data_IF_952545571882
#
_entry.id   IF_952545571882
#
_cell.length_a   1.000
_cell.length_b   1.000
_cell.length_c   1.000
_cell.angle_alpha   90.00
_cell.angle_beta   90.00
_cell.angle_gamma   90.00
#
_symmetry.space_group_name_H-M   'P 1'
#
loop_
_entity.id
_entity.type
_entity.pdbx_description
1 polymer ?
#
# COMPACT_ATOMS: atom_id res chain seq x y z
N UNK A 1 -20.29 -4.78 35.71
CA UNK A 1 -19.45 -4.99 34.76
C UNK A 1 -18.13 -4.81 35.76
N UNK A 2 -17.29 -5.76 35.42
CA UNK A 2 -16.46 -6.43 36.08
C UNK A 2 -15.16 -5.59 35.19
N UNK A 3 -14.13 -5.00 35.70
CA UNK A 3 -12.84 -4.15 35.49
C UNK A 3 -12.10 -5.46 34.44
N UNK A 4 -12.10 -5.25 33.51
CA UNK A 4 -11.23 -5.91 32.50
C UNK A 4 -9.82 -5.27 33.09
N UNK A 5 -8.72 -6.41 33.59
CA UNK A 5 -7.86 -5.94 33.93
C UNK A 5 -7.01 -5.55 32.78
N UNK A 6 -6.33 -4.43 32.86
CA UNK A 6 -5.10 -4.36 32.06
C UNK A 6 -4.34 -4.95 31.76
N UNK A 7 -3.37 -5.64 30.37
CA UNK A 7 -2.92 -6.19 30.07
C UNK A 7 -1.66 -5.92 30.36
N UNK A 8 -0.58 -7.27 30.96
CA UNK A 8 0.43 -7.12 31.08
C UNK A 8 1.47 -7.03 29.65
N UNK A 9 2.44 -6.35 28.84
CA UNK A 9 3.04 -6.52 27.76
C UNK A 9 4.86 -6.75 28.31
N UNK A 10 5.45 -7.61 27.57
CA UNK A 10 6.37 -7.94 27.94
C UNK A 10 7.24 -8.65 26.91
N UNK A 11 8.43 -8.36 26.77
CA UNK A 11 9.27 -9.12 25.78
C UNK A 11 9.19 -11.04 25.96
N UNK A 12 8.65 -11.60 24.68
CA UNK A 12 8.89 -12.75 24.83
C UNK A 12 10.54 -13.74 24.51
N UNK A 13 10.90 -14.29 25.67
CA UNK A 13 12.55 -14.98 25.63
C UNK A 13 12.14 -16.24 24.15
N UNK A 14 13.35 -16.78 23.55
CA UNK A 14 13.66 -18.24 22.94
C UNK A 14 12.95 -19.31 24.02
N UNK A 15 13.88 -19.02 25.27
CA UNK A 15 12.77 -20.25 25.96
C UNK A 15 11.19 -20.42 26.71
N UNK A 16 10.53 -19.12 25.61
CA UNK A 16 9.17 -19.29 26.66
C UNK A 16 8.75 -19.99 25.48
N UNK A 17 8.42 -21.41 25.16
CA UNK A 17 8.21 -21.73 23.73
C UNK A 17 6.14 -22.16 23.58
N UNK A 18 6.07 -22.10 25.28
CA UNK A 18 4.68 -22.58 25.28
C UNK A 18 3.78 -20.77 24.80
N UNK A 19 4.16 -19.61 25.12
CA UNK A 19 4.28 -18.30 24.93
C UNK A 19 4.11 -18.29 23.55
N UNK A 20 5.14 -18.56 22.77
CA UNK A 20 5.58 -18.43 21.20
C UNK A 20 4.45 -19.37 20.78
N UNK A 21 4.35 -20.44 21.02
CA UNK A 21 3.36 -21.22 20.68
C UNK A 21 2.03 -20.64 20.46
N UNK A 22 1.51 -20.34 21.27
CA UNK A 22 0.19 -19.62 21.52
C UNK A 22 0.05 -18.47 20.46
N UNK A 23 1.11 -17.61 20.78
CA UNK A 23 1.24 -16.65 19.75
C UNK A 23 1.34 -16.98 18.37
N UNK A 24 1.72 -17.69 17.97
CA UNK A 24 1.87 -18.55 16.68
C UNK A 24 0.48 -18.78 16.18
N UNK A 25 -0.54 -19.40 16.97
CA UNK A 25 -1.88 -19.79 16.63
C UNK A 25 -2.62 -18.73 16.78
N UNK A 26 -2.52 -17.49 17.82
CA UNK A 26 -3.00 -16.45 17.37
C UNK A 26 -2.93 -15.70 16.12
N UNK A 27 -1.67 -15.46 15.80
CA UNK A 27 -1.29 -15.12 14.38
C UNK A 27 -1.98 -15.53 13.50
N UNK A 28 -1.56 -16.95 13.33
CA UNK A 28 -2.47 -18.15 12.47
C UNK A 28 -4.32 -17.72 12.31
N UNK A 29 -4.84 -17.88 13.45
CA UNK A 29 -6.21 -17.27 13.74
C UNK A 29 -6.42 -15.83 12.92
N UNK A 30 -5.56 -14.81 13.06
CA UNK A 30 -5.71 -13.43 12.93
C UNK A 30 -5.50 -12.88 11.41
N UNK A 31 -4.67 -13.88 10.72
CA UNK A 31 -3.99 -13.90 9.08
C UNK A 31 -4.96 -15.23 8.22
N UNK A 32 -5.41 -14.20 7.05
CA UNK A 32 -5.63 -15.74 6.27
C UNK A 32 -4.54 -16.28 5.58
N UNK A 33 -5.04 -17.61 4.66
CA UNK A 33 -3.90 -18.35 4.60
C UNK A 33 -3.64 -17.43 3.28
N UNK A 34 -2.47 -17.45 2.15
CA UNK A 34 -1.31 -17.72 2.87
C UNK A 34 -0.54 -17.04 3.70
N UNK A 35 -1.09 -15.75 3.78
CA UNK A 35 -0.32 -14.71 5.01
C UNK A 35 0.12 -15.40 6.55
N UNK A 36 -0.46 -16.53 7.02
CA UNK A 36 -0.38 -16.44 8.13
C UNK A 36 1.06 -17.55 8.42
N UNK A 37 1.58 -18.02 7.02
CA UNK A 37 2.76 -18.98 6.84
C UNK A 37 3.95 -17.90 6.76
N UNK A 38 3.49 -16.56 6.47
CA UNK A 38 4.28 -15.63 6.63
C UNK A 38 4.48 -14.77 8.01
N UNK A 39 4.25 -14.84 8.57
CA UNK A 39 4.29 -14.70 10.57
C UNK A 39 5.55 -15.42 11.09
N UNK A 40 6.71 -15.28 11.33
CA UNK A 40 7.53 -15.45 12.01
C UNK A 40 7.97 -14.42 13.01
N UNK A 41 7.36 -14.85 14.49
CA UNK A 41 8.36 -13.95 15.57
C UNK A 41 10.13 -14.40 15.41
N UNK A 42 10.24 -12.95 16.03
CA UNK A 42 11.65 -12.21 16.26
C UNK A 42 11.66 -12.62 17.52
N UNK A 43 13.29 -12.20 17.82
CA UNK A 43 13.89 -12.06 19.29
C UNK A 43 13.72 -10.58 19.99
N UNK A 44 12.58 -9.65 19.05
CA UNK A 44 12.11 -8.35 19.41
C UNK A 44 10.50 -8.60 19.59
N UNK A 45 9.59 -10.13 19.54
CA UNK A 45 8.45 -9.67 20.00
C UNK A 45 7.64 -9.51 21.36
N UNK A 46 6.52 -8.55 21.29
CA UNK A 46 6.38 -8.28 22.67
C UNK A 46 5.14 -9.37 22.60
N UNK A 47 4.24 -9.94 23.95
CA UNK A 47 3.33 -10.45 24.11
C UNK A 47 2.35 -9.95 25.54
N UNK A 48 0.79 -9.53 24.89
CA UNK A 48 -0.01 -9.26 25.68
C UNK A 48 -0.37 -10.09 26.39
N UNK A 49 -0.81 -10.09 27.78
CA UNK A 49 -1.17 -11.16 28.76
C UNK A 49 -2.32 -10.42 29.36
N UNK A 50 -3.54 -11.29 29.78
CA UNK A 50 -4.54 -10.68 31.05
C UNK A 50 -4.92 -11.63 31.49
N UNK A 51 -4.53 -11.05 32.75
CA UNK A 51 -4.65 -12.28 33.95
C UNK A 51 -4.37 -13.78 33.82
N UNK A 52 -2.61 -13.93 33.10
CA UNK A 52 -1.88 -14.77 32.72
C UNK A 52 -2.15 -15.37 31.02
N UNK A 53 -2.71 -15.25 30.90
CA UNK A 53 -3.34 -15.64 29.08
C UNK A 53 -2.77 -14.68 28.12
N UNK A 54 -2.15 -15.16 26.72
CA UNK A 54 -1.66 -14.51 26.55
C UNK A 54 -2.69 -14.43 24.84
N UNK A 55 -2.55 -12.64 24.92
CA UNK A 55 -4.44 -12.20 24.28
C UNK A 55 -3.71 -11.83 22.96
N UNK A 56 -2.09 -11.37 22.80
CA UNK A 56 -1.89 -11.03 21.48
C UNK A 56 -0.40 -10.75 21.07
N UNK A 57 -0.12 -9.90 20.37
CA UNK A 57 1.90 -10.14 19.90
C UNK A 57 2.15 -8.70 19.15
N UNK A 58 2.89 -8.62 19.54
CA UNK A 58 3.55 -7.64 18.29
C UNK A 58 4.95 -8.02 17.65
N UNK A 59 5.51 -8.30 16.27
CA UNK A 59 6.68 -8.79 16.05
C UNK A 59 7.56 -7.46 15.82
N UNK A 60 8.85 -7.32 16.05
CA UNK A 60 9.49 -5.70 15.41
C UNK A 60 10.75 -6.75 14.99
N UNK A 61 10.97 -5.87 14.25
CA UNK A 61 12.97 -6.12 13.54
C UNK A 61 13.10 -4.73 13.87
N UNK A 62 14.67 -4.87 14.21
CA UNK A 62 15.55 -3.56 13.61
C UNK A 62 16.58 -3.62 12.86
N UNK A 63 16.78 -2.54 12.43
CA UNK A 63 17.25 -2.10 10.97
C UNK A 63 18.96 -1.08 11.37
N UNK A 64 19.82 -1.94 11.70
CA UNK A 64 20.93 -1.06 12.14
C UNK A 64 21.53 -0.33 10.62
N UNK A 65 22.06 1.28 11.17
CA UNK A 65 22.71 1.95 9.48
C UNK A 65 23.37 3.24 10.65
N UNK A 66 23.86 3.41 9.66
CA UNK A 66 24.78 4.92 9.25
C UNK A 66 23.73 6.34 9.45
N UNK A 67 22.26 6.19 9.37
CA UNK A 67 20.93 7.15 9.56
C UNK A 67 20.43 7.32 10.76
N UNK A 68 21.13 5.55 11.53
CA UNK A 68 20.24 5.75 12.59
C UNK A 68 19.30 4.57 12.68
N UNK A 69 19.98 3.28 13.32
CA UNK A 69 18.79 2.19 13.30
C UNK A 69 17.14 2.41 13.20
N UNK A 70 16.57 1.65 12.29
CA UNK A 70 15.41 2.17 12.09
C UNK A 70 14.47 0.39 12.60
N UNK A 71 13.38 0.99 13.60
CA UNK A 71 12.53 -0.26 14.11
C UNK A 71 11.54 -0.89 13.02
N UNK A 72 10.59 -1.65 12.55
CA UNK A 72 9.88 -1.84 11.98
C UNK A 72 8.96 -2.71 12.98
N UNK A 73 7.47 -2.15 13.17
CA UNK A 73 6.34 -2.92 13.26
C UNK A 73 6.06 -3.89 12.00
N UNK A 74 6.56 -5.43 12.46
CA UNK A 74 6.05 -6.51 11.24
C UNK A 74 4.69 -7.08 11.09
N UNK A 75 4.03 -7.19 12.29
CA UNK A 75 3.19 -7.94 12.73
C UNK A 75 2.42 -7.94 13.99
N UNK A 76 1.59 -7.44 13.79
CA UNK A 76 0.55 -7.09 15.20
C UNK A 76 -0.92 -7.69 15.15
N UNK A 77 -0.97 -8.26 15.68
CA UNK A 77 -2.27 -9.36 16.36
C UNK A 77 -2.60 -9.51 17.69
N UNK A 78 -4.22 -9.91 17.82
CA UNK A 78 -4.76 -9.94 18.76
C UNK A 78 -5.54 -11.17 19.06
N UNK A 79 -6.22 -12.02 19.72
CA UNK A 79 -7.24 -12.77 19.63
C UNK A 79 -8.80 -12.38 19.66
N UNK A 80 -9.60 -12.95 18.79
CA UNK A 80 -10.97 -12.31 18.45
C UNK A 80 -11.51 -12.29 19.80
N UNK A 81 -11.72 -12.71 21.03
CA UNK A 81 -12.13 -12.51 22.27
C UNK A 81 -11.35 -11.39 22.90
N UNK A 82 -9.92 -10.55 22.16
CA UNK A 82 -9.42 -9.62 23.34
C UNK A 82 -9.49 -8.29 22.14
N UNK A 83 -10.50 -8.11 20.72
CA UNK A 83 -10.22 -7.69 20.12
C UNK A 83 -11.43 -6.19 20.32
N UNK A 84 -11.40 -5.04 20.02
CA UNK A 84 -12.10 -3.83 20.79
C UNK A 84 -11.60 -3.71 22.04
N UNK A 85 -10.91 -4.08 22.61
CA UNK A 85 -10.87 -3.60 24.07
C UNK A 85 -9.05 -2.97 23.92
N UNK A 86 -8.87 -2.34 23.25
CA UNK A 86 -7.76 -1.53 23.14
C UNK A 86 -6.33 -2.35 23.44
N UNK A 87 -6.34 -3.57 23.02
CA UNK A 87 -5.19 -4.19 23.18
C UNK A 87 -4.38 -3.70 22.01
N UNK A 88 -4.58 -3.81 21.13
CA UNK A 88 -3.40 -3.24 20.20
C UNK A 88 -2.92 -2.09 20.27
N UNK A 89 -3.79 -1.31 20.90
CA UNK A 89 -3.20 0.49 20.79
C UNK A 89 -2.40 -0.50 22.47
N UNK A 90 -2.23 -0.69 23.25
CA UNK A 90 -1.47 -0.76 23.88
C UNK A 90 0.03 -1.69 23.75
N UNK A 91 -0.50 -2.49 23.00
CA UNK A 91 1.08 -3.25 22.02
C UNK A 91 1.96 -2.50 21.19
N UNK A 92 0.95 -1.53 20.39
CA UNK A 92 1.86 -0.90 19.21
C UNK A 92 2.52 0.83 20.80
N UNK A 93 1.93 0.59 21.74
CA UNK A 93 2.75 1.91 22.75
C UNK A 93 4.08 1.16 23.29
N UNK A 94 3.36 -0.22 23.70
CA UNK A 94 4.77 -0.78 24.39
C UNK A 94 5.68 -0.96 23.23
N UNK A 95 5.46 -1.17 22.07
CA UNK A 95 6.76 -1.41 20.95
C UNK A 95 7.13 -0.53 20.90
N UNK A 96 6.32 0.99 21.07
CA UNK A 96 7.36 2.30 20.38
C UNK A 96 8.36 2.24 21.48
N UNK A 97 8.01 2.29 22.64
CA UNK A 97 8.61 2.83 23.66
C UNK A 97 9.87 1.83 23.94
N UNK A 98 9.47 0.11 23.92
CA UNK A 98 10.73 -0.95 23.43
C UNK A 98 11.60 -0.36 22.03
N UNK A 99 11.50 0.09 21.14
CA UNK A 99 11.94 1.07 19.53
C UNK A 99 13.06 2.16 20.24
N UNK A 100 12.32 2.53 21.27
CA UNK A 100 12.72 3.91 21.90
C UNK A 100 14.05 3.78 22.94
N UNK A 101 13.65 2.62 23.39
CA UNK A 101 14.98 1.94 24.39
C UNK A 101 15.93 1.29 23.56
N UNK A 102 15.52 0.38 22.51
CA UNK A 102 16.70 0.23 21.52
C UNK A 102 17.37 1.19 21.12
N UNK A 103 17.20 1.98 21.09
CA UNK A 103 17.94 3.23 20.57
C UNK A 103 17.42 3.51 19.07
N UNK A 104 16.51 2.97 18.73
CA UNK A 104 15.66 3.31 17.08
C UNK A 104 15.13 4.57 17.05
N UNK A 105 16.13 5.28 16.04
CA UNK A 105 15.80 6.97 15.71
C UNK A 105 14.21 6.80 14.98
N UNK A 106 14.03 6.02 14.17
CA UNK A 106 12.52 6.13 13.43
C UNK A 106 12.00 4.84 13.42
N UNK A 107 10.38 4.46 13.23
CA UNK A 107 9.93 3.30 13.47
C UNK A 107 8.97 3.23 11.72
N UNK A 108 9.07 2.43 11.50
CA UNK A 108 7.75 2.00 9.98
C UNK A 108 7.47 0.92 9.87
N UNK A 109 6.44 0.96 9.51
CA UNK A 109 5.45 -0.11 9.23
C UNK A 109 4.66 -0.39 7.59
N UNK A 110 4.32 -1.70 7.58
CA UNK A 110 3.36 -1.22 6.23
C UNK A 110 2.10 -1.97 6.49
N UNK A 111 1.16 -1.15 6.18
CA UNK A 111 -0.64 -1.83 6.14
C UNK A 111 -1.51 -1.41 5.14
N UNK A 112 -1.88 -2.76 4.64
CA UNK A 112 -2.79 -2.94 3.77
C UNK A 112 -3.71 -1.62 3.60
N UNK A 113 -3.80 -1.12 2.17
CA UNK A 113 -4.67 -0.34 2.58
C UNK A 113 -6.30 -0.24 2.81
N UNK A 114 -7.21 -1.27 2.43
CA UNK A 114 -8.26 -1.57 3.29
C UNK A 114 -8.31 -2.14 4.59
N UNK A 115 -7.22 -2.22 5.41
CA UNK A 115 -6.99 -1.97 6.71
C UNK A 115 -6.72 -0.99 7.53
N UNK A 116 -8.27 -0.33 7.46
CA UNK A 116 -8.09 1.36 8.13
C UNK A 116 -7.87 0.96 9.41
N UNK A 117 -8.43 0.24 10.08
CA UNK A 117 -8.17 -0.46 11.52
C UNK A 117 -6.76 0.09 11.88
N UNK A 118 -5.93 -0.67 10.94
CA UNK A 118 -4.11 -0.39 11.85
C UNK A 118 -4.26 0.74 11.02
N UNK A 119 -4.25 1.21 10.08
CA UNK A 119 -4.21 2.46 9.64
C UNK A 119 -4.52 4.02 10.65
N UNK A 120 -5.42 3.62 10.48
CA UNK A 120 -5.86 4.77 12.33
C UNK A 120 -5.11 4.36 13.29
N UNK A 121 -4.80 3.54 13.46
CA UNK A 121 -3.95 3.00 14.83
C UNK A 121 -2.72 4.00 15.06
N UNK A 122 -2.03 3.26 13.71
CA UNK A 122 -0.63 4.11 13.38
C UNK A 122 -0.70 6.00 13.07
N UNK A 123 -1.76 6.11 12.30
CA UNK A 123 -2.08 7.63 12.12
C UNK A 123 -2.15 8.49 13.60
N UNK A 124 -3.22 7.86 14.17
CA UNK A 124 -2.94 8.63 15.78
C UNK A 124 -1.95 8.57 16.67
N UNK A 125 -0.96 8.19 16.08
CA UNK A 125 0.29 7.74 16.84
C UNK A 125 1.42 8.86 16.09
N UNK A 126 1.08 9.25 15.67
CA UNK A 126 1.80 10.50 14.74
C UNK A 126 2.65 9.99 13.36
N UNK A 127 2.50 8.70 12.73
CA UNK A 127 2.99 7.85 11.76
C UNK A 127 2.58 8.32 10.42
N UNK A 128 2.93 8.78 9.51
CA UNK A 128 2.32 9.50 8.18
C UNK A 128 2.89 8.64 7.08
N UNK A 129 2.25 8.56 6.08
CA UNK A 129 2.64 7.78 4.91
C UNK A 129 3.73 8.47 4.04
N UNK A 130 5.03 7.90 3.63
CA UNK A 130 5.60 7.95 2.56
C UNK A 130 5.65 7.22 1.42
N UNK A 131 6.47 7.79 0.42
CA UNK A 131 6.71 7.04 -0.60
C UNK A 131 8.08 6.45 -0.70
N UNK A 132 8.02 5.32 -1.59
CA UNK A 132 9.48 4.83 -1.29
C UNK A 132 10.76 5.02 -1.42
N UNK A 133 10.16 6.52 -2.25
CA UNK A 133 11.47 7.05 -2.46
C UNK A 133 11.81 8.01 -1.75
N UNK A 134 11.18 8.28 -0.72
CA UNK A 134 11.34 9.10 0.28
C UNK A 134 12.31 8.16 1.62
N UNK A 135 11.55 6.93 1.97
CA UNK A 135 12.26 6.33 2.34
C UNK A 135 13.75 5.89 2.23
N UNK A 136 14.15 5.79 0.62
CA UNK A 136 15.28 6.01 0.45
C UNK A 136 16.36 7.00 0.72
N UNK A 137 15.89 8.42 0.15
CA UNK A 137 16.42 9.13 0.69
C UNK A 137 16.57 9.68 1.84
N UNK A 138 15.86 9.30 2.97
CA UNK A 138 16.01 9.04 4.17
C UNK A 138 17.06 8.51 5.07
N UNK A 139 17.31 6.88 4.24
CA UNK A 139 18.12 5.95 5.04
C UNK A 139 19.27 5.72 3.94
N UNK A 140 19.39 6.22 3.16
CA UNK A 140 20.41 6.15 1.59
C UNK A 140 19.40 4.76 1.21
N UNK A 141 20.34 3.81 -0.16
CA UNK A 141 19.93 2.93 -0.87
C UNK A 141 20.08 1.56 -0.09
N UNK A 142 21.56 1.42 0.79
CA UNK A 142 21.87 0.21 1.48
C UNK A 142 20.76 -0.16 2.94
N UNK A 143 20.98 0.91 3.59
CA UNK A 143 19.76 0.73 4.66
C UNK A 143 18.62 0.39 4.57
N UNK A 144 18.06 1.67 3.40
CA UNK A 144 16.26 1.76 2.50
C UNK A 144 16.01 0.66 2.22
N UNK A 145 17.36 -0.22 1.20
CA UNK A 145 16.59 -1.38 0.72
C UNK A 145 16.83 -2.65 1.32
N UNK A 146 17.69 -2.57 2.85
CA UNK A 146 17.76 -3.86 3.90
C UNK A 146 16.16 -3.58 4.64
N UNK A 147 15.87 -2.21 4.44
CA UNK A 147 14.35 -2.23 5.19
C UNK A 147 13.05 -2.77 4.39
N UNK A 148 13.20 -2.35 3.23
CA UNK A 148 12.06 -3.13 2.35
C UNK A 148 12.41 -4.55 2.18
N UNK A 149 13.28 -4.99 2.02
CA UNK A 149 13.36 -6.50 2.25
C UNK A 149 12.75 -6.89 3.35
N UNK A 150 13.16 -6.66 4.22
CA UNK A 150 12.78 -7.09 5.70
C UNK A 150 11.06 -6.57 6.36
N UNK A 151 10.72 -5.67 5.60
CA UNK A 151 9.20 -5.29 5.30
C UNK A 151 8.70 -6.37 4.10
N UNK A 152 9.16 -6.80 3.50
CA UNK A 152 8.34 -7.79 2.14
C UNK A 152 8.03 -6.50 1.34
N UNK A 153 8.38 -5.04 1.72
CA UNK A 153 7.66 -3.76 0.90
C UNK A 153 7.58 -3.97 -1.00
N UNK A 154 8.55 -4.98 -1.01
CA UNK A 154 9.10 -4.81 -2.70
C UNK A 154 7.89 -5.60 -3.89
N UNK A 155 7.26 -6.07 -2.63
CA UNK A 155 6.05 -7.33 -3.34
C UNK A 155 4.65 -6.58 -2.89
N UNK A 156 4.86 -6.35 -1.73
CA UNK A 156 3.10 -5.58 -1.03
C UNK A 156 2.60 -5.05 -1.63
N UNK A 157 1.98 -5.54 -2.88
CA UNK A 157 0.71 -4.57 -3.73
C UNK A 157 -0.12 -4.17 -2.79
N UNK A 158 -1.23 -2.92 -2.51
CA UNK A 158 -2.01 -2.95 -2.19
C UNK A 158 -1.79 -2.05 -0.93
N UNK A 159 -0.66 -2.30 -0.70
CA UNK A 159 -0.07 -1.85 0.74
C UNK A 159 0.56 -0.60 0.72
N UNK A 160 0.52 0.40 2.05
CA UNK A 160 0.80 1.91 2.50
C UNK A 160 2.17 1.96 3.03
N UNK A 161 3.14 2.67 2.95
CA UNK A 161 4.57 2.50 3.79
C UNK A 161 4.11 3.47 4.82
N UNK A 162 4.41 3.59 6.09
CA UNK A 162 3.94 4.36 6.99
C UNK A 162 5.20 4.63 7.88
N UNK A 163 5.50 5.57 8.91
CA UNK A 163 6.84 6.44 9.14
C UNK A 163 6.32 7.21 10.14
N UNK A 164 7.57 7.18 11.42
CA UNK A 164 7.10 7.37 12.38
C UNK A 164 8.85 7.93 12.60
N UNK A 165 9.17 9.56 13.14
CA UNK A 165 10.83 9.60 13.70
C UNK A 165 10.49 9.68 15.16
N UNK A 166 11.58 9.22 15.66
CA UNK A 166 11.24 8.83 17.12
C UNK A 166 11.96 10.02 17.95
N UNK A 167 12.08 10.46 18.73
CA UNK A 167 12.54 11.69 19.96
C UNK A 167 13.99 11.23 19.49
N UNK A 168 14.83 11.77 19.39
CA UNK A 168 15.93 11.70 19.48
C UNK A 168 17.46 11.98 20.69
N UNK A 169 17.70 11.33 21.44
CA UNK A 169 18.59 12.18 22.69
C UNK A 169 19.09 13.29 21.58
N UNK A 170 18.88 14.33 22.32
CA UNK A 170 19.60 15.46 21.82
C UNK A 170 21.09 15.15 22.06
N UNK A 171 21.69 15.36 20.67
CA UNK A 171 23.44 15.18 20.82
C UNK A 171 23.47 16.80 21.44
N UNK A 172 24.18 17.04 22.34
CA UNK A 172 24.66 18.49 22.97
C UNK A 172 25.01 19.37 21.64
N UNK A 173 24.28 20.69 21.62
CA UNK A 173 24.44 21.16 20.31
C UNK A 173 25.75 22.19 20.44
N UNK A 174 26.73 22.10 19.07
CA UNK A 174 27.68 22.48 19.03
C UNK A 174 27.60 23.80 19.45
N UNK A 175 28.39 24.55 20.05
CA UNK A 175 28.57 25.53 20.48
C UNK A 175 28.44 26.55 19.48
N UNK A 176 27.61 27.25 19.32
CA UNK A 176 27.40 28.41 18.45
C UNK A 176 27.84 29.49 19.36
N UNK A 177 28.48 30.07 19.51
CA UNK A 177 28.72 31.19 19.77
C UNK A 177 27.49 32.57 19.10
N UNK A 178 27.20 33.51 20.51
CA UNK A 178 26.15 34.11 20.36
C UNK A 178 26.46 34.85 19.42
N UNK A 179 25.99 35.63 18.31
CA UNK A 179 26.05 36.54 17.63
C UNK A 179 26.41 38.16 18.21
N UNK A 180 26.99 38.80 17.85
CA UNK A 180 26.84 39.96 18.43
C UNK A 180 25.88 40.99 18.44
N UNK A 181 24.88 41.34 19.16
CA UNK A 181 24.19 42.41 19.03
C UNK A 181 24.67 43.69 18.88
N UNK A 182 24.09 44.40 17.43
CA UNK A 182 23.86 45.47 17.80
C UNK A 182 22.45 46.23 18.23
N UNK A 183 22.66 47.09 19.53
CA UNK A 183 21.86 48.05 20.07
C UNK A 183 21.06 48.26 18.94
N UNK A 184 19.68 48.00 19.35
CA UNK A 184 18.70 49.14 20.09
C UNK A 184 17.22 48.81 20.41
N UNK A 185 16.97 49.28 21.19
CA UNK A 185 15.62 49.21 22.25
C UNK A 185 14.71 50.17 21.11
N UNK A 186 13.07 49.87 22.00
CA UNK A 186 11.87 50.32 21.67
C UNK A 186 11.08 49.66 20.57
N UNK A 187 9.98 48.62 20.77
CA UNK A 187 9.32 49.46 21.25
C UNK A 187 8.81 47.81 22.72
N UNK A 188 7.47 48.63 23.60
CA UNK A 188 6.73 47.66 24.44
C UNK A 188 6.10 46.79 24.09
N UNK A 189 5.56 45.88 24.35
CA UNK A 189 4.41 45.16 25.03
C UNK A 189 2.77 45.52 24.02
N UNK A 190 2.47 44.21 23.76
CA UNK A 190 0.74 43.66 24.07
C UNK A 190 0.60 42.52 24.00
N UNK A 191 0.30 41.63 24.51
CA UNK A 191 -0.96 41.02 23.99
C UNK A 191 -0.23 38.95 24.12
N UNK A 192 -0.42 38.71 25.05
CA UNK A 192 -0.52 37.14 25.82
C UNK A 192 -1.83 36.94 24.61
N UNK A 193 -2.17 35.66 24.34
CA UNK A 193 -3.24 34.84 23.46
C UNK A 193 -3.18 34.48 22.00
N UNK A 194 -2.06 33.60 21.97
CA UNK A 194 -2.15 33.08 20.81
C UNK A 194 -1.04 31.81 20.64
N UNK A 195 -1.27 30.75 21.99
CA UNK A 195 -0.92 29.59 21.92
C UNK A 195 -1.85 28.34 21.40
N UNK A 196 -2.14 28.59 19.80
CA UNK A 196 -3.09 27.31 19.49
C UNK A 196 -3.72 27.58 18.41
N UNK A 197 -3.32 26.39 17.69
CA UNK A 197 -3.48 26.33 15.59
C UNK A 197 -2.20 27.03 15.08
N UNK A 198 -1.26 26.55 15.23
CA UNK A 198 -0.26 25.99 13.90
C UNK A 198 -0.02 24.42 13.62
N UNK A 199 -1.17 24.10 13.74
CA UNK A 199 -1.10 22.61 12.71
C UNK A 199 -1.69 22.69 11.35
N UNK A 200 -0.31 23.12 10.81
CA UNK A 200 -0.73 23.26 8.83
C UNK A 200 -1.56 22.17 8.71
N UNK A 201 -3.34 22.74 7.99
CA UNK A 201 -3.50 21.94 7.40
C UNK A 201 -2.79 22.48 5.29
N UNK A 202 -2.10 21.12 5.92
CA UNK A 202 -1.29 20.93 4.37
C UNK A 202 -2.39 20.54 2.99
N UNK A 203 -3.34 21.30 2.85
CA UNK A 203 -3.48 20.88 1.66
C UNK A 203 -2.57 20.31 0.95
N UNK A 204 -2.63 18.73 -0.02
CA UNK A 204 -1.45 18.46 -0.80
C UNK A 204 -1.89 18.91 -1.80
N UNK A 205 -1.51 19.38 -2.75
CA UNK A 205 -1.67 20.26 -4.12
C UNK A 205 -2.09 18.91 -5.23
N UNK A 206 -2.96 19.37 -5.82
CA UNK A 206 -3.94 18.55 -6.75
C UNK A 206 -2.85 17.97 -7.74
N UNK A 207 -1.09 19.18 -7.80
CA UNK A 207 -0.11 19.01 -8.94
C UNK A 207 0.57 17.54 -8.12
N UNK A 208 0.34 17.40 -7.10
CA UNK A 208 1.36 15.96 -6.88
C UNK A 208 0.53 14.47 -7.24
N UNK A 209 -0.87 14.97 -7.01
CA UNK A 209 -1.71 13.53 -7.49
C UNK A 209 -1.76 13.04 -8.69
N UNK A 210 -1.63 14.11 -9.56
CA UNK A 210 -0.96 14.23 -10.75
C UNK A 210 0.20 13.74 -11.34
N UNK A 211 1.09 14.06 -10.60
CA UNK A 211 2.58 13.49 -11.34
C UNK A 211 2.34 12.09 -11.31
N UNK A 212 1.84 11.58 -9.37
CA UNK A 212 2.41 9.92 -9.18
C UNK A 212 1.38 9.61 -9.93
N UNK A 213 0.62 9.66 -10.71
CA UNK A 213 -0.87 9.43 -11.51
C UNK A 213 0.42 9.40 -13.14
N UNK A 214 0.97 10.40 -13.19
CA UNK A 214 1.67 10.03 -14.57
C UNK A 214 3.06 9.30 -14.66
N UNK A 215 3.43 9.56 -13.26
CA UNK A 215 4.73 9.06 -13.41
C UNK A 215 4.42 7.40 -13.49
N UNK A 216 2.92 6.66 -12.81
CA UNK A 216 2.62 4.94 -12.60
C UNK A 216 2.03 4.51 -14.04
N UNK A 217 1.67 5.61 -15.00
CA UNK A 217 1.27 5.33 -16.47
C UNK A 217 2.63 5.21 -17.07
N UNK A 218 3.91 6.02 -16.85
CA UNK A 218 4.91 6.15 -18.10
C UNK A 218 5.61 4.57 -17.27
N UNK A 219 5.53 4.40 -15.86
CA UNK A 219 6.41 2.92 -15.83
C UNK A 219 5.23 1.99 -16.35
N UNK A 220 4.24 1.92 -16.29
CA UNK A 220 3.69 0.98 -17.34
C UNK A 220 3.78 0.54 -18.65
N UNK A 221 3.76 1.61 -19.34
CA UNK A 221 4.60 2.44 -20.87
C UNK A 221 5.71 1.23 -20.78
N UNK A 222 6.71 1.77 -20.46
CA UNK A 222 7.97 1.47 -20.09
C UNK A 222 7.91 -0.04 -20.18
N UNK A 223 7.01 -0.93 -18.49
CA UNK A 223 7.30 -2.37 -18.82
C UNK A 223 6.48 -3.35 -19.49
N UNK A 224 5.85 -2.44 -20.19
CA UNK A 224 4.81 -3.19 -21.03
C UNK A 224 5.86 -3.55 -22.51
N UNK A 225 6.21 -2.25 -22.86
CA UNK A 225 7.58 -1.84 -23.55
C UNK A 225 8.49 -3.07 -23.69
N UNK A 226 9.27 -3.11 -22.35
CA UNK A 226 10.16 -4.51 -22.09
C UNK A 226 9.55 -5.45 -22.42
N UNK A 227 8.49 -6.17 -22.14
CA UNK A 227 7.76 -7.03 -22.39
C UNK A 227 7.59 -7.90 -23.51
N UNK A 228 7.07 -6.40 -24.38
CA UNK A 228 7.17 -6.56 -25.99
C UNK A 228 8.38 -6.89 -26.39
N UNK A 229 9.19 -5.72 -26.47
CA UNK A 229 10.32 -5.58 -27.65
C UNK A 229 11.31 -5.99 -26.55
N UNK A 230 11.38 -6.52 -25.43
CA UNK A 230 12.89 -6.56 -24.74
C UNK A 230 13.21 -5.17 -24.58
N UNK A 231 14.97 -6.22 -23.76
CA UNK A 231 16.20 -4.46 -23.28
C UNK A 231 16.33 -3.86 -23.99
N UNK A 232 16.44 -4.45 -25.38
CA UNK A 232 17.28 -3.57 -26.65
C UNK A 232 16.34 -2.41 -27.02
N UNK A 233 16.17 -1.58 -26.36
CA UNK A 233 15.64 -0.50 -26.51
C UNK A 233 15.50 0.43 -28.05
N UNK A 234 16.66 -0.27 -28.82
CA UNK A 234 16.52 0.13 -30.13
C UNK A 234 16.02 -0.92 -30.94
N UNK A 235 15.92 -1.72 -30.64
CA UNK A 235 14.96 -2.93 -31.45
C UNK A 235 13.22 -2.49 -31.42
N UNK A 236 13.26 -1.33 -30.40
CA UNK A 236 11.22 -1.45 -30.36
C UNK A 236 11.12 0.03 -31.27
N UNK A 237 10.22 -1.05 -32.42
CA UNK A 237 9.32 -0.35 -33.43
C UNK A 237 8.10 -0.10 -32.83
N UNK A 238 7.11 1.02 -33.91
CA UNK A 238 5.94 1.58 -33.39
C UNK A 238 4.75 0.49 -33.65
N UNK A 239 4.93 -0.90 -33.43
CA UNK A 239 4.21 -1.86 -32.84
C UNK A 239 4.18 -1.70 -30.89
N UNK A 240 5.26 -2.09 -30.91
CA UNK A 240 6.24 -2.03 -29.33
C UNK A 240 5.50 -0.67 -28.38
N UNK A 241 5.82 0.05 -29.17
CA UNK A 241 5.44 1.23 -28.65
C UNK A 241 3.83 1.90 -28.37
N UNK A 242 3.17 1.36 -29.51
CA UNK A 242 2.05 1.43 -29.70
C UNK A 242 1.19 0.44 -28.33
N UNK A 243 1.62 -0.57 -28.55
CA UNK A 243 1.26 -1.54 -27.09
C UNK A 243 1.68 -0.73 -26.13
N UNK A 244 3.04 -0.57 -25.62
CA UNK A 244 3.08 -0.12 -24.07
C UNK A 244 2.17 1.35 -24.29
N UNK A 245 2.22 1.74 -25.10
CA UNK A 245 0.94 3.14 -24.35
C UNK A 245 -0.48 2.67 -24.52
N UNK A 246 -0.84 1.61 -25.30
CA UNK A 246 -2.48 1.15 -25.27
C UNK A 246 -2.69 0.82 -23.32
N UNK A 247 -1.49 -0.09 -22.86
CA UNK A 247 -1.71 -0.20 -21.14
C UNK A 247 -1.24 1.12 -20.70
N UNK A 248 -0.73 2.23 -20.80
CA UNK A 248 -0.84 3.13 -20.49
C UNK A 248 -2.72 4.30 -20.60
N UNK A 249 -3.07 3.76 -21.61
CA UNK A 249 -4.34 4.28 -21.89
C UNK A 249 -5.06 3.73 -20.59
N UNK A 250 -5.29 2.52 -20.73
CA UNK A 250 -5.76 1.47 -20.38
C UNK A 250 -6.08 1.91 -18.57
N UNK A 251 -4.87 2.15 -17.86
CA UNK A 251 -4.47 2.38 -16.74
C UNK A 251 -5.28 3.58 -16.62
N UNK A 252 -5.01 4.35 -17.07
CA UNK A 252 -5.99 6.22 -17.35
C UNK A 252 -7.22 5.71 -17.39
N UNK A 253 -7.83 4.95 -18.34
CA UNK A 253 -9.29 4.77 -18.34
C UNK A 253 -9.87 4.06 -16.92
N UNK A 254 -9.14 3.17 -16.43
CA UNK A 254 -9.21 2.50 -15.07
C UNK A 254 -9.35 3.64 -13.86
N UNK A 255 -8.40 4.71 -13.69
CA UNK A 255 -8.85 6.41 -13.24
C UNK A 255 -9.77 6.71 -13.32
N UNK A 256 -10.85 7.09 -14.94
CA UNK A 256 -11.90 7.65 -15.08
C UNK A 256 -13.44 7.43 -14.24
N UNK A 257 -13.49 6.42 -14.23
CA UNK A 257 -14.98 6.13 -12.95
C UNK A 257 -14.32 6.54 -11.65
N UNK A 258 -13.54 6.39 -11.05
CA UNK A 258 -13.26 6.78 -10.23
C UNK A 258 -13.43 8.66 -9.54
N UNK A 259 -12.39 9.02 -10.62
CA UNK A 259 -12.70 10.64 -10.63
C UNK A 259 -13.74 10.89 -11.11
N UNK A 260 -14.69 10.20 -11.86
CA UNK A 260 -16.36 10.75 -12.13
C UNK A 260 -17.26 10.85 -10.36
N UNK A 261 -16.55 9.49 -10.00
CA UNK A 261 -17.64 9.14 -8.50
C UNK A 261 -17.32 10.00 -7.47
N UNK A 262 -15.88 10.02 -7.25
CA UNK A 262 -14.82 10.88 -6.58
C UNK A 262 -15.33 11.98 -6.21
N UNK A 263 -15.27 12.95 -7.92
CA UNK A 263 -15.86 14.39 -8.15
C UNK A 263 -16.80 15.12 -7.33
N UNK A 264 -17.86 14.45 -7.33
CA UNK A 264 -19.17 14.51 -6.25
C UNK A 264 -19.06 14.58 -4.77
N UNK A 265 -17.99 13.73 -4.46
CA UNK A 265 -17.68 13.34 -2.87
C UNK A 265 -16.90 15.11 -2.72
N UNK A 266 -17.32 15.16 -1.24
CA UNK A 266 -16.74 15.99 -0.39
C UNK A 266 -15.16 15.98 0.59
N UNK A 267 -15.12 14.43 0.41
CA UNK A 267 -14.04 13.96 1.45
C UNK A 267 -12.66 14.23 0.43
N UNK A 268 -12.67 14.92 -0.60
CA UNK A 268 -10.79 15.28 -0.69
C UNK A 268 -10.16 13.53 -1.10
N UNK A 269 -10.16 13.16 -2.33
CA UNK A 269 -9.72 12.16 -2.44
C UNK A 269 -8.00 12.37 -3.65
N UNK A 270 -7.56 11.27 -3.13
CA UNK A 270 -5.54 11.17 -3.74
C UNK A 270 -5.66 10.11 -4.03
N UNK A 271 -4.84 9.94 -5.31
CA UNK A 271 -4.23 9.11 -5.95
C UNK A 271 -2.92 8.41 -5.27
N UNK A 272 -2.45 7.23 -4.90
CA UNK A 272 -1.51 6.54 -4.02
C UNK A 272 -0.96 5.58 -5.17
N UNK A 273 0.08 5.64 -5.61
CA UNK A 273 1.13 4.43 -6.36
C UNK A 273 1.74 3.96 -5.80
N UNK A 274 1.62 2.28 -5.94
CA UNK A 274 2.29 1.31 -5.72
C UNK A 274 3.71 1.26 -6.30
N UNK A 275 4.65 2.61 -5.63
CA UNK A 275 5.86 2.26 -6.27
C UNK A 275 6.57 1.42 -5.62
N UNK A 276 7.01 0.53 -4.39
CA UNK A 276 7.24 -0.43 -3.89
C UNK A 276 7.45 -1.68 -5.02
N UNK A 277 6.28 -1.88 -5.78
CA UNK A 277 5.81 -3.03 -6.54
C UNK A 277 6.74 -2.61 -7.86
N UNK A 278 7.34 -1.69 -8.38
CA UNK A 278 8.00 -1.28 -9.76
C UNK A 278 9.66 -2.35 -9.75
N UNK A 279 10.20 -2.76 -9.04
CA UNK A 279 11.83 -3.35 -9.15
C UNK A 279 10.80 -4.49 -9.15
N UNK A 280 9.69 -5.34 -8.25
CA UNK A 280 9.34 -6.75 -8.60
C UNK A 280 8.92 -7.32 -9.84
N UNK A 281 7.87 -5.89 -10.41
CA UNK A 281 6.83 -5.53 -11.98
C UNK A 281 8.04 -5.88 -12.83
N UNK A 282 9.11 -5.24 -12.54
CA UNK A 282 10.35 -4.74 -13.82
C UNK A 282 11.11 -6.34 -14.01
N UNK A 283 11.28 -7.01 -12.96
CA UNK A 283 11.86 -8.13 -12.97
C UNK A 283 11.15 -9.14 -13.51
N UNK A 284 9.56 -9.37 -13.36
CA UNK A 284 8.73 -9.89 -14.33
C UNK A 284 8.93 -9.65 -15.64
N UNK A 285 8.67 -8.30 -16.09
CA UNK A 285 8.94 -7.63 -16.79
C UNK A 285 9.78 -8.19 -18.12
N UNK A 286 11.45 -8.61 -17.64
CA UNK A 286 12.69 -9.16 -18.41
C UNK A 286 12.22 -10.78 -18.46
N UNK A 287 11.61 -11.41 -17.73
CA UNK A 287 10.76 -12.52 -18.66
C UNK A 287 9.52 -12.33 -19.29
N UNK A 288 9.62 -11.30 -19.86
CA UNK A 288 8.17 -11.68 -20.61
C UNK A 288 7.28 -11.97 -19.83
N UNK A 289 6.81 -11.05 -18.31
CA UNK A 289 5.57 -10.90 -17.82
C UNK A 289 5.07 -9.72 -17.35
N UNK A 290 3.49 -10.09 -17.36
CA UNK A 290 3.25 -8.32 -17.34
C UNK A 290 2.12 -8.44 -15.95
N UNK A 291 2.99 -7.65 -15.12
CA UNK A 291 2.13 -7.24 -13.80
C UNK A 291 1.70 -5.92 -13.24
N UNK A 292 0.42 -5.67 -13.62
CA UNK A 292 -0.52 -4.45 -13.46
C UNK A 292 -0.13 -4.13 -12.05
N UNK A 293 0.26 -2.34 -11.77
CA UNK A 293 1.09 -1.82 -10.98
C UNK A 293 -0.08 -0.83 -10.24
N UNK A 294 -1.69 -1.06 -10.37
CA UNK A 294 -2.05 0.43 -10.86
C UNK A 294 -2.54 1.27 -9.40
N UNK A 295 -1.69 1.24 -8.56
CA UNK A 295 -2.36 1.74 -7.31
C UNK A 295 -3.51 1.37 -6.55
N UNK A 296 -4.28 2.83 -5.80
CA UNK A 296 -5.88 2.93 -5.62
C UNK A 296 -5.70 4.36 -5.55
N UNK A 297 -7.10 4.58 -4.55
CA UNK A 297 -7.28 5.85 -4.35
C UNK A 297 -7.69 6.00 -2.54
N UNK A 298 -7.44 7.03 -2.19
CA UNK A 298 -7.73 6.98 -0.81
C UNK A 298 -8.17 8.41 0.08
N UNK A 299 -8.53 8.69 0.92
CA UNK A 299 -9.33 9.85 1.06
C UNK A 299 -7.73 10.45 1.73
N UNK A 300 -7.97 11.84 2.03
CA UNK A 300 -6.63 12.77 2.31
C UNK A 300 -6.42 12.52 3.77
N UNK A 301 -7.69 12.55 4.33
CA UNK A 301 -7.56 12.28 6.07
C UNK A 301 -6.50 10.63 6.05
N UNK A 302 -6.12 10.79 6.98
CA UNK A 302 -5.71 9.51 7.48
C UNK A 302 -6.08 8.85 8.41
N UNK A 303 -7.68 9.52 8.80
CA UNK A 303 -8.21 8.77 9.47
C UNK A 303 -9.76 8.25 9.04
N UNK A 304 -10.12 6.87 7.93
CA UNK A 304 -10.90 6.58 7.38
C UNK A 304 -11.49 5.28 7.90
N UNK A 305 -12.72 5.17 6.91
CA UNK A 305 -12.98 3.72 7.36
C UNK A 305 -13.44 2.78 5.71
N UNK A 306 -12.35 2.03 5.56
CA UNK A 306 -12.91 1.12 3.81
C UNK A 306 -13.93 1.06 3.84
N UNK A 307 -14.87 0.31 4.74
CA UNK A 307 -16.15 -0.22 4.55
C UNK A 307 -17.24 0.81 4.67
N UNK A 308 -16.90 2.09 4.96
CA UNK A 308 -17.58 3.30 4.77
C UNK A 308 -17.67 4.25 3.58
N UNK A 309 -16.60 3.87 2.87
CA UNK A 309 -16.63 4.30 1.35
C UNK A 309 -16.79 3.45 0.26
N UNK A 310 -17.10 2.52 0.77
CA UNK A 310 -17.64 1.25 -0.53
C UNK A 310 -18.55 1.39 -1.45
N UNK A 311 -19.32 2.54 -0.51
CA UNK A 311 -20.64 3.09 -1.76
C UNK A 311 -20.14 3.96 -2.44
N UNK A 312 -19.08 4.53 -2.59
CA UNK A 312 -18.57 5.11 -3.96
C UNK A 312 -17.29 4.25 -4.37
N UNK A 313 -16.50 3.51 -3.86
CA UNK A 313 -15.66 2.64 -4.88
C UNK A 313 -16.08 1.76 -5.05
N UNK A 314 -17.06 0.85 -4.69
CA UNK A 314 -17.83 -0.46 -5.60
C UNK A 314 -18.23 0.17 -6.61
N UNK A 315 -18.90 1.45 -7.23
CA UNK A 315 -19.76 1.95 -8.44
C UNK A 315 -18.73 2.03 -9.04
N UNK A 316 -17.67 2.81 -8.62
CA UNK A 316 -16.80 3.14 -9.20
C UNK A 316 -15.55 2.20 -9.90
N UNK A 317 -15.48 0.60 -9.49
CA UNK A 317 -14.61 0.22 -9.47
C UNK A 317 -15.65 -1.03 -10.54
N UNK A 318 -17.04 -1.12 -10.84
CA UNK A 318 -17.80 -1.97 -11.41
C UNK A 318 -17.95 -1.26 -12.21
N UNK A 319 -18.08 0.41 -12.58
CA UNK A 319 -18.26 0.43 -13.96
C UNK A 319 -17.22 0.22 -14.98
N UNK A 320 -15.66 0.63 -13.78
CA UNK A 320 -14.24 -0.25 -14.64
C UNK A 320 -14.21 -1.38 -15.27
N UNK A 321 -14.93 -2.22 -14.42
CA UNK A 321 -14.96 -3.59 -15.01
C UNK A 321 -16.29 -3.94 -16.27
N UNK A 322 -16.77 -3.26 -16.17
CA UNK A 322 -17.75 -3.09 -17.19
C UNK A 322 -16.92 -2.42 -18.18
N UNK A 323 -16.38 -1.39 -18.46
CA UNK A 323 -15.90 -0.72 -19.37
C UNK A 323 -14.54 -1.42 -20.17
N UNK A 324 -14.46 -2.94 -18.85
CA UNK A 324 -12.83 -3.30 -19.24
C UNK A 324 -13.02 -4.48 -20.17
N UNK A 325 -14.46 -5.24 -19.69
CA UNK A 325 -14.81 -6.30 -20.62
C UNK A 325 -15.43 -5.53 -21.98
N UNK A 326 -16.10 -4.44 -21.68
CA UNK A 326 -16.50 -4.02 -23.40
C UNK A 326 -15.25 -4.10 -24.02
N UNK A 327 -14.43 -3.38 -23.32
CA UNK A 327 -12.86 -3.03 -24.13
C UNK A 327 -12.33 -4.66 -25.10
N UNK A 328 -12.49 -5.35 -23.99
CA UNK A 328 -11.79 -6.57 -24.75
C UNK A 328 -12.88 -7.45 -25.70
N UNK A 329 -14.19 -7.10 -25.44
CA UNK A 329 -14.75 -7.81 -26.07
C UNK A 329 -14.97 -7.39 -27.83
N UNK A 330 -14.75 -5.66 -27.38
CA UNK A 330 -14.57 -4.90 -28.97
C UNK A 330 -13.06 -5.05 -29.87
N UNK A 331 -12.64 -5.35 -29.10
CA UNK A 331 -11.02 -5.55 -29.88
C UNK A 331 -11.18 -6.87 -29.71
N UNK A 332 -11.58 -7.89 -29.29
CA UNK A 332 -11.83 -9.62 -30.46
C UNK A 332 -13.12 -9.48 -31.44
N UNK A 333 -13.84 -8.70 -30.96
CA UNK A 333 -14.97 -8.68 -32.69
C UNK A 333 -14.30 -7.98 -33.38
N UNK A 334 -13.65 -7.18 -33.32
CA UNK A 334 -12.11 -6.15 -34.33
C UNK A 334 -11.64 -7.33 -34.63
N UNK A 335 -11.07 -7.73 -33.97
CA UNK A 335 -9.67 -9.25 -34.55
C UNK A 335 -10.59 -10.03 -35.68
N UNK A 336 -11.66 -10.47 -35.34
CA UNK A 336 -12.16 -11.19 -36.41
C UNK A 336 -12.79 -10.92 -37.46
N UNK A 337 -13.50 -9.78 -37.11
CA UNK A 337 -14.19 -8.41 -38.40
C UNK A 337 -13.64 -8.08 -38.94
N UNK A 338 -12.01 -7.46 -39.21
CA UNK A 338 -11.00 -7.29 -39.89
C UNK A 338 -10.33 -8.22 -40.94
N UNK A 339 -10.10 -9.48 -40.06
CA UNK A 339 -9.21 -10.36 -40.45
C UNK A 339 -7.72 -9.63 -40.65
N UNK A 340 -7.16 -10.09 -41.14
CA UNK A 340 -5.41 -9.94 -41.98
C UNK A 340 -5.41 -8.79 -42.79
N UNK A 341 -6.42 -8.32 -43.32
CA UNK A 341 -6.38 -7.24 -44.17
C UNK A 341 -6.49 -5.57 -44.01
N UNK A 342 -6.43 -5.39 -42.32
CA UNK A 342 -6.92 -4.16 -41.41
C UNK A 342 -4.92 -3.64 -41.37
N UNK A 343 -5.14 -2.10 -41.32
CA UNK A 343 -4.48 -1.66 -41.44
C UNK A 343 -3.02 -1.67 -39.50
N UNK A 344 -3.88 -2.50 -38.93
CA UNK A 344 -3.54 -3.29 -37.84
C UNK A 344 -3.08 -4.54 -38.00
N UNK A 345 -1.87 -5.05 -37.92
CA UNK A 345 -1.45 -6.71 -37.88
C UNK A 345 -2.16 -7.09 -36.91
N UNK A 346 -2.35 -8.58 -37.11
CA UNK A 346 -2.97 -9.31 -36.17
C UNK A 346 -2.02 -9.84 -34.82
N UNK A 347 -0.79 -9.79 -34.90
CA UNK A 347 0.09 -10.13 -33.69
C UNK A 347 -0.42 -8.75 -32.86
N UNK A 348 -0.39 -7.42 -33.58
CA UNK A 348 -1.19 -6.45 -32.40
C UNK A 348 -2.03 -6.63 -32.09
N UNK A 349 -3.14 -7.31 -32.77
CA UNK A 349 -4.50 -7.45 -31.59
C UNK A 349 -4.44 -8.34 -30.79
N UNK A 350 -3.79 -9.37 -31.37
CA UNK A 350 -3.47 -10.69 -29.87
C UNK A 350 -2.59 -9.83 -29.35
N UNK A 351 -1.61 -9.32 -29.24
CA UNK A 351 -1.05 -8.69 -27.81
C UNK A 351 -2.19 -8.18 -27.23
N UNK A 352 -2.88 -7.06 -28.21
CA UNK A 352 -3.74 -6.17 -27.06
C UNK A 352 -4.97 -7.04 -26.03
N UNK A 353 -5.61 -8.16 -26.88
CA UNK A 353 -6.26 -9.12 -26.05
C UNK A 353 -5.97 -9.69 -25.35
N UNK A 354 -4.16 -10.31 -25.01
CA UNK A 354 -3.19 -10.80 -24.54
C UNK A 354 -3.47 -9.78 -22.93
N UNK A 355 -3.16 -8.57 -23.49
CA UNK A 355 -2.66 -7.74 -22.06
C UNK A 355 -4.08 -7.10 -21.75
N UNK A 356 -5.38 -7.35 -22.07
CA UNK A 356 -6.24 -7.08 -21.62
C UNK A 356 -7.03 -8.30 -20.73
N UNK A 357 -6.58 -9.35 -21.42
CA UNK A 357 -6.95 -10.61 -20.51
C UNK A 357 -5.82 -10.01 -19.22
N UNK A 358 -4.82 -9.88 -19.09
CA UNK A 358 -4.20 -10.03 -17.63
C UNK A 358 -4.63 -8.99 -16.71
N UNK A 359 -5.23 -7.72 -17.55
CA UNK A 359 -6.46 -6.67 -16.41
C UNK A 359 -7.16 -7.55 -16.06
N UNK A 360 -8.28 -8.10 -16.82
CA UNK A 360 -9.23 -8.73 -16.36
C UNK A 360 -9.10 -9.81 -15.32
N UNK A 361 -7.71 -10.42 -15.31
CA UNK A 361 -7.99 -11.49 -14.20
C UNK A 361 -7.29 -10.86 -13.49
N UNK A 362 -6.66 -10.27 -13.39
CA UNK A 362 -5.95 -9.36 -11.70
C UNK A 362 -6.89 -8.50 -11.27
N UNK A 363 -7.83 -7.78 -11.89
CA UNK A 363 -8.27 -6.62 -11.82
C UNK A 363 -10.08 -6.86 -11.24
N UNK A 364 -10.44 -8.43 -12.36
CA UNK A 364 -11.95 -8.50 -11.64
C UNK A 364 -11.71 -10.33 -11.21
N UNK A 365 -10.76 -11.26 -11.43
CA UNK A 365 -11.13 -12.58 -11.15
C UNK A 365 -10.16 -13.05 -9.90
N UNK A 366 -9.15 -12.72 -9.83
CA UNK A 366 -8.63 -12.24 -8.81
C UNK A 366 -8.99 -11.71 -7.59
N UNK A 367 -9.49 -11.96 -6.13
CA UNK A 367 -9.72 -11.38 -5.14
C UNK A 367 -9.77 -12.02 -3.76
N UNK A 368 -8.30 -12.43 -3.95
CA UNK A 368 -7.20 -13.26 -2.49
C UNK A 368 -6.19 -12.13 -2.89
N UNK A 369 -5.63 -12.48 -1.43
CA UNK A 369 -4.21 -12.23 -1.64
C UNK A 369 -3.26 -12.74 -1.89
N UNK A 370 -2.15 -11.84 -3.00
CA UNK A 370 -1.77 -10.66 -3.07
C UNK A 370 -2.91 -9.95 -3.81
N UNK A 371 -3.63 -10.11 -4.11
CA UNK A 371 -4.05 -8.78 -5.03
C UNK A 371 -5.91 -8.91 -4.63
N UNK A 372 -6.17 -8.94 -3.15
CA UNK A 372 -7.52 -8.46 -2.62
C UNK A 372 -7.21 -6.98 -2.38
N UNK A 373 -6.38 -5.51 -3.17
CA UNK A 373 -6.64 -4.54 -3.00
C UNK A 373 -6.65 -4.20 -4.36
N UNK A 374 -7.30 -4.86 -5.60
CA UNK A 374 -7.83 -4.91 -6.67
C UNK A 374 -9.37 -4.42 -6.78
N UNK A 375 -9.89 -4.68 -8.05
CA UNK A 375 -11.35 -3.34 -8.24
C UNK A 375 -11.89 -4.97 -7.85
N UNK A 376 -11.59 -6.03 -7.97
CA UNK A 376 -12.53 -7.35 -7.90
C UNK A 376 -12.58 -7.75 -6.34
N UNK A 377 -11.74 -7.40 -5.38
CA UNK A 377 -12.04 -7.35 -4.05
C UNK A 377 -12.98 -6.12 -3.96
N UNK A 378 -12.99 -5.09 -4.02
CA UNK A 378 -13.74 -4.02 -4.16
C UNK A 378 -15.08 -4.03 -3.95
N UNK A 379 -15.23 -4.75 -5.39
CA UNK A 379 -17.06 -4.59 -5.97
C UNK A 379 -16.89 -5.94 -4.84
N UNK A 380 -16.25 -7.22 -4.69
CA UNK A 380 -16.96 -7.85 -3.98
C UNK A 380 -16.97 -7.83 -2.65
N UNK A 381 -16.71 -7.10 -1.76
CA UNK A 381 -17.12 -6.62 -0.80
C UNK A 381 -18.39 -5.71 -0.23
N UNK A 382 -18.37 -4.65 -1.88
CA UNK A 382 -19.18 -4.09 -1.66
C UNK A 382 -20.55 -4.50 -2.25
N UNK A 383 -21.12 -5.50 -3.11
CA UNK A 383 -21.98 -6.32 -3.51
C UNK A 383 -21.67 -7.48 -4.30
N UNK A 384 -21.85 -8.59 -3.54
CA UNK A 384 -21.06 -10.10 -3.87
C UNK A 384 -21.88 -10.09 -5.36
N UNK A 385 -23.18 -10.47 -5.59
CA UNK A 385 -23.94 -10.46 -6.23
C UNK A 385 -23.02 -10.08 -7.76
N UNK A 386 -22.86 -8.17 -7.82
CA UNK A 386 -22.09 -7.76 -8.89
C UNK A 386 -20.92 -8.37 -9.29
N UNK A 387 -20.29 -8.41 -8.23
CA UNK A 387 -19.08 -9.08 -8.21
C UNK A 387 -19.30 -10.91 -8.92
N UNK A 388 -20.19 -11.18 -8.44
CA UNK A 388 -20.51 -12.75 -9.52
C UNK A 388 -20.78 -12.96 -10.99
N UNK A 389 -21.80 -11.56 -11.18
CA UNK A 389 -21.87 -11.55 -12.17
C UNK A 389 -20.87 -11.22 -13.20
N UNK A 390 -20.29 -9.82 -12.72
CA UNK A 390 -18.99 -9.47 -13.64
C UNK A 390 -17.60 -10.54 -13.77
N UNK A 391 -17.62 -11.77 -12.74
CA UNK A 391 -16.39 -12.13 -12.90
C UNK A 391 -16.97 -13.32 -13.58
N UNK A 392 -18.19 -13.71 -13.58
CA UNK A 392 -19.20 -14.81 -14.23
C UNK A 392 -18.82 -14.33 -15.62
N UNK A 393 -18.86 -13.34 -16.18
CA UNK A 393 -19.15 -13.11 -17.45
C UNK A 393 -17.52 -13.42 -18.11
N UNK A 394 -17.01 -12.38 -17.45
CA UNK A 394 -15.06 -12.46 -17.44
C UNK A 394 -14.66 -13.54 -17.60
N UNK A 395 -15.13 -14.51 -17.02
CA UNK A 395 -14.61 -16.09 -16.86
C UNK A 395 -14.89 -17.10 -18.56
N UNK A 396 -16.35 -16.69 -18.63
CA UNK A 396 -17.29 -16.85 -20.03
C UNK A 396 -16.43 -16.45 -20.87
N UNK A 397 -16.17 -15.21 -21.43
CA UNK A 397 -15.23 -14.54 -22.16
C UNK A 397 -14.08 -15.27 -23.02
N UNK A 398 -13.27 -15.31 -21.33
CA UNK A 398 -11.90 -15.44 -21.21
C UNK A 398 -11.98 -17.49 -21.88
N UNK A 399 -13.34 -18.24 -21.21
CA UNK A 399 -13.08 -19.88 -21.82
C UNK A 399 -13.58 -19.61 -23.55
N UNK A 400 -14.59 -18.75 -24.08
CA UNK A 400 -15.13 -18.96 -25.24
C UNK A 400 -13.92 -18.40 -26.28
N UNK A 401 -12.97 -17.57 -25.82
CA UNK A 401 -11.96 -17.10 -26.40
C UNK A 401 -10.86 -18.14 -26.68
N UNK A 402 -10.23 -18.73 -25.40
CA UNK A 402 -9.28 -19.23 -25.51
C UNK A 402 -9.50 -20.74 -25.78
N UNK A 403 -10.96 -21.44 -26.06
CA UNK A 403 -10.79 -22.72 -25.81
C UNK A 403 -12.24 -22.96 -26.48
N UNK A 404 -12.66 -22.05 -26.94
CA UNK A 404 -13.82 -22.14 -28.00
C UNK A 404 -13.88 -21.77 -29.77
#
# INVERSE_FOLDING_TARGET
>A
MAATSDPSITLVSEAESETRRRLEEIAADAFATPQDYLVSLSAHTLAARVDGEVVGGVVLDIVDGSAGDVGIVSWLFTSPSAQGRGIGDQLVNAALDYLVEQGCRAVVTVVQWPNTASSALFARRGFSRISSSALLERFGPKQGGLVWHKTFHFVNVGCDLWYLELPGEESPEPSRNPPEKPANATDRATSDSEVSNSRGRQRRSPLRTARRFSETVLVHVVLLAIVVGGLDVQSWDLTTVGLAVTAGVLLSLRWAPYAVFTSRDRRQWVFWDWGNVYPFAGAIAVFGGFLPVPGHITPERSEWDYRDELSVLGPAATAWGVLLLATLLGVIAMSEWLGTSGWLEAATLESLVLTLTVFVVVDLLVIVWPFDSYNGRIVYDWNRVVWAVLSGVAALVLVVYYFG
#
